data_IF_239340394991
#
_entry.id   IF_239340394991
#
_cell.length_a   1.000
_cell.length_b   1.000
_cell.length_c   1.000
_cell.angle_alpha   90.00
_cell.angle_beta   90.00
_cell.angle_gamma   90.00
#
_symmetry.space_group_name_H-M   'P 1'
#
loop_
_entity.id
_entity.type
_entity.pdbx_description
1 polymer ?
#
# COMPACT_ATOMS: atom_id res chain seq x y z
N UNK A 1 14.23 -14.59 -6.73
CA UNK A 1 15.64 -14.40 -6.15
C UNK A 1 15.40 -12.92 -5.98
N UNK A 2 16.01 -13.32 -4.23
CA UNK A 2 15.07 -12.04 -3.33
C UNK A 2 16.01 -11.05 -3.88
N UNK A 3 14.86 -9.49 -3.87
CA UNK A 3 15.18 -8.23 -4.27
C UNK A 3 16.37 -7.92 -3.40
N UNK A 4 16.56 -8.17 -1.91
CA UNK A 4 17.91 -7.50 -1.24
C UNK A 4 19.16 -8.28 -2.05
N UNK A 5 19.58 -9.69 -2.73
CA UNK A 5 20.32 -9.88 -3.10
C UNK A 5 21.04 -9.13 -4.06
N UNK A 6 19.94 -8.06 -5.35
CA UNK A 6 20.24 -7.69 -6.50
C UNK A 6 20.47 -6.30 -5.81
N UNK A 7 20.07 -5.93 -5.24
CA UNK A 7 20.17 -4.93 -4.51
C UNK A 7 22.12 -4.87 -3.87
N UNK A 8 22.29 -5.87 -2.88
CA UNK A 8 23.57 -6.08 -2.14
C UNK A 8 24.95 -6.35 -3.45
N UNK A 9 24.87 -6.84 -4.51
CA UNK A 9 25.13 -7.12 -5.88
C UNK A 9 25.50 -6.06 -6.10
N UNK A 10 24.80 -4.70 -6.90
CA UNK A 10 24.81 -3.50 -7.11
C UNK A 10 25.26 -2.91 -6.21
N UNK A 11 25.44 -2.90 -5.01
CA UNK A 11 26.30 -2.07 -3.93
C UNK A 11 28.01 -2.63 -4.26
N UNK A 12 28.20 -4.13 -4.43
CA UNK A 12 29.14 -4.34 -4.14
C UNK A 12 30.11 -4.46 -5.57
N UNK A 13 29.25 -4.23 -6.80
CA UNK A 13 29.96 -4.27 -8.20
C UNK A 13 30.06 -2.72 -8.25
N UNK A 14 29.39 -1.67 -7.69
CA UNK A 14 29.63 -0.56 -8.05
C UNK A 14 30.56 0.12 -7.10
N UNK A 15 30.57 -0.16 -5.36
CA UNK A 15 32.00 -0.21 -4.90
C UNK A 15 32.76 -0.58 -5.35
N UNK A 16 32.94 -1.62 -5.76
CA UNK A 16 34.22 -2.78 -6.24
C UNK A 16 34.62 -1.94 -7.30
N UNK A 17 34.07 -1.31 -8.46
CA UNK A 17 34.26 -0.57 -9.65
C UNK A 17 35.18 0.58 -9.44
N UNK A 18 34.40 1.41 -7.85
CA UNK A 18 34.55 2.52 -7.47
C UNK A 18 36.69 2.30 -6.79
N UNK A 19 36.75 1.88 -6.43
CA UNK A 19 37.46 1.44 -5.57
C UNK A 19 38.84 1.22 -6.39
N UNK A 20 38.49 0.42 -7.23
CA UNK A 20 39.21 -0.31 -8.38
C UNK A 20 39.93 1.60 -9.86
N UNK A 21 38.91 2.18 -9.96
CA UNK A 21 38.75 3.04 -10.85
C UNK A 21 39.52 4.14 -9.96
N UNK A 22 39.37 4.48 -8.45
CA UNK A 22 39.67 5.26 -7.79
C UNK A 22 41.12 5.16 -7.19
N UNK A 23 41.97 3.83 -7.07
CA UNK A 23 43.32 3.64 -7.08
C UNK A 23 44.15 3.56 -8.04
N UNK A 24 43.43 3.20 -9.09
CA UNK A 24 44.37 3.42 -10.86
C UNK A 24 44.57 4.80 -10.90
N UNK A 25 43.31 5.53 -10.62
CA UNK A 25 43.06 7.38 -11.38
C UNK A 25 44.14 7.89 -10.23
N UNK A 26 44.46 7.47 -9.04
CA UNK A 26 45.38 7.80 -7.71
C UNK A 26 46.88 7.49 -8.06
N UNK A 27 47.27 6.39 -8.63
CA UNK A 27 48.25 5.86 -9.10
C UNK A 27 49.05 6.63 -10.30
N UNK A 28 48.18 7.04 -11.07
CA UNK A 28 48.76 7.47 -12.77
C UNK A 28 48.34 9.35 -12.60
N UNK A 29 48.26 9.24 -11.73
CA UNK A 29 47.68 10.92 -11.35
C UNK A 29 49.52 11.87 -11.23
N UNK A 30 49.60 10.93 -9.63
CA UNK A 30 50.59 11.93 -8.94
C UNK A 30 51.44 10.93 -8.07
N UNK A 31 53.11 11.48 -7.76
CA UNK A 31 53.99 10.63 -7.04
C UNK A 31 54.14 11.82 -5.96
N UNK A 32 53.85 13.03 -5.88
CA UNK A 32 54.05 13.81 -5.13
C UNK A 32 53.34 13.77 -3.23
N UNK A 33 54.23 13.85 -2.39
CA UNK A 33 53.28 13.24 -0.86
C UNK A 33 51.96 14.74 -0.62
N UNK A 34 52.17 15.66 -0.91
CA UNK A 34 50.77 16.66 -0.64
C UNK A 34 49.63 16.62 -1.29
N UNK A 35 49.88 16.91 -2.67
CA UNK A 35 48.83 16.67 -3.18
C UNK A 35 48.33 14.97 -2.84
N UNK A 36 48.89 13.97 -2.49
CA UNK A 36 48.35 12.78 -2.52
C UNK A 36 47.49 12.58 -0.91
N UNK A 37 47.80 13.60 -0.30
CA UNK A 37 46.52 13.73 0.75
C UNK A 37 45.72 14.46 1.07
N UNK A 38 45.38 15.42 -0.48
CA UNK A 38 44.21 16.26 -0.34
C UNK A 38 43.42 15.17 -1.29
N UNK A 39 43.86 14.42 -2.25
CA UNK A 39 42.82 13.46 -3.20
C UNK A 39 42.48 12.46 -2.17
N UNK A 40 43.45 11.93 -1.20
CA UNK A 40 42.93 10.74 0.28
C UNK A 40 41.63 11.33 0.62
N UNK A 41 41.87 12.42 0.84
CA UNK A 41 40.55 13.03 1.80
C UNK A 41 39.04 13.61 1.04
N UNK A 42 39.62 13.86 -0.41
CA UNK A 42 38.41 14.16 -1.03
C UNK A 42 37.88 12.86 -1.87
N UNK A 43 38.70 11.60 -1.69
CA UNK A 43 38.30 10.43 -2.32
C UNK A 43 37.75 9.63 -1.21
N UNK A 44 37.68 10.04 -0.17
CA UNK A 44 37.30 9.61 1.38
C UNK A 44 35.48 10.04 1.79
N UNK A 45 35.34 11.60 1.41
CA UNK A 45 34.14 12.22 1.35
C UNK A 45 33.12 11.60 0.06
N UNK A 46 34.00 11.61 -1.24
CA UNK A 46 33.53 10.76 -2.25
C UNK A 46 32.52 9.25 -1.79
N UNK A 47 33.39 8.45 -1.22
CA UNK A 47 32.72 7.20 -0.45
C UNK A 47 31.98 7.93 0.58
N UNK A 48 31.66 8.31 1.23
CA UNK A 48 30.94 8.55 2.15
C UNK A 48 29.50 9.27 1.55
N UNK A 49 29.29 10.33 0.49
CA UNK A 49 28.24 10.76 -0.32
C UNK A 49 28.05 9.62 -1.18
N UNK A 50 28.82 8.71 -1.74
CA UNK A 50 28.50 7.57 -2.57
C UNK A 50 27.63 6.54 -1.89
N UNK A 51 28.26 6.22 -1.11
CA UNK A 51 27.57 5.05 0.08
C UNK A 51 26.12 5.40 0.58
N UNK A 52 26.37 6.40 1.40
CA UNK A 52 25.20 7.39 2.05
C UNK A 52 23.79 7.52 0.73
N UNK A 53 24.21 8.09 -0.46
CA UNK A 53 23.44 8.33 -1.65
C UNK A 53 22.85 6.82 -1.81
N UNK A 54 23.40 5.50 -1.85
CA UNK A 54 22.75 4.09 -2.22
C UNK A 54 22.34 4.08 -1.07
N UNK A 55 22.31 3.62 0.17
CA UNK A 55 21.40 3.59 1.02
C UNK A 55 20.36 4.12 1.28
N UNK A 56 20.34 5.49 1.11
CA UNK A 56 19.23 6.25 0.76
C UNK A 56 18.37 5.96 -0.41
N UNK A 57 18.73 5.40 -1.68
CA UNK A 57 18.25 5.09 -2.91
C UNK A 57 17.46 3.35 -2.24
N UNK A 58 18.41 2.84 -1.57
CA UNK A 58 17.68 1.56 -1.17
C UNK A 58 16.61 1.41 -0.48
N UNK A 59 16.56 2.48 0.72
CA UNK A 59 16.28 2.67 2.18
C UNK A 59 14.69 2.97 1.53
N UNK A 60 14.66 4.02 0.53
CA UNK A 60 13.50 4.76 -0.05
C UNK A 60 12.89 3.81 -1.23
N UNK A 61 13.72 2.64 -2.09
CA UNK A 61 12.70 1.58 -2.94
C UNK A 61 12.48 0.92 -1.73
N UNK A 62 12.77 0.09 -1.02
CA UNK A 62 12.37 -0.75 -0.05
C UNK A 62 11.18 -0.49 0.57
N UNK A 63 11.01 0.86 1.06
CA UNK A 63 9.81 1.60 1.69
C UNK A 63 8.39 2.25 1.00
N UNK A 64 8.73 2.21 -0.25
CA UNK A 64 8.06 2.48 -1.46
C UNK A 64 6.87 0.94 -1.75
N UNK A 65 8.17 -0.14 -1.80
CA UNK A 65 7.40 -1.18 -2.00
C UNK A 65 6.70 -2.09 -0.81
N UNK A 66 6.76 -1.69 0.67
CA UNK A 66 6.16 -1.77 2.01
C UNK A 66 4.87 -1.22 1.52
N UNK A 67 4.92 -0.04 1.24
CA UNK A 67 3.65 0.56 1.43
C UNK A 67 2.74 0.83 0.11
N UNK A 68 3.02 -0.18 -1.01
CA UNK A 68 2.37 -0.98 -1.90
C UNK A 68 1.71 -1.91 -1.43
N UNK A 69 2.73 -2.81 -0.83
CA UNK A 69 1.53 -4.06 0.02
C UNK A 69 0.41 -3.87 1.06
N UNK A 70 1.09 -3.04 1.74
CA UNK A 70 0.02 -2.80 2.35
C UNK A 70 -1.23 -1.69 2.19
N UNK A 71 -1.36 -0.63 1.32
CA UNK A 71 -2.30 -0.34 0.09
C UNK A 71 -2.97 -1.65 -0.08
N UNK A 72 -2.12 -2.33 -1.26
CA UNK A 72 -3.32 -3.45 -1.64
C UNK A 72 -3.91 -4.54 -0.93
N UNK A 73 -3.38 -4.62 0.58
CA UNK A 73 -4.12 -5.52 1.44
C UNK A 73 -5.47 -4.27 2.03
N UNK A 74 -4.64 -3.01 2.49
CA UNK A 74 -5.73 -2.35 2.70
C UNK A 74 -6.70 -1.83 1.51
N UNK A 75 -7.00 -1.74 0.09
CA UNK A 75 -7.63 -2.10 -0.51
C UNK A 75 -8.50 -3.05 -1.16
N UNK A 76 -7.65 -4.52 -0.52
CA UNK A 76 -8.59 -5.82 -0.49
C UNK A 76 -9.86 -5.98 0.41
N UNK A 77 -9.46 -5.57 1.71
CA UNK A 77 -10.33 -5.36 2.35
C UNK A 77 -11.33 -4.32 2.17
N UNK A 78 -11.18 -3.13 2.31
CA UNK A 78 -12.21 -2.38 1.80
C UNK A 78 -13.16 -2.69 0.70
N UNK A 79 -12.25 -2.78 -0.28
CA UNK A 79 -13.14 -4.07 -1.66
C UNK A 79 -13.71 -5.07 -1.13
N UNK A 80 -13.41 -5.39 -0.26
CA UNK A 80 -14.80 -6.88 0.71
C UNK A 80 -15.84 -6.23 1.04
N UNK A 81 -15.44 -5.59 1.89
CA UNK A 81 -16.30 -4.74 2.86
C UNK A 81 -17.69 -3.99 1.76
N UNK A 82 -17.25 -3.82 1.08
CA UNK A 82 -17.70 -2.45 -0.36
C UNK A 82 -18.48 -3.47 -0.94
N UNK A 83 -18.26 -5.06 -1.54
CA UNK A 83 -18.95 -6.14 -1.99
C UNK A 83 -19.74 -6.63 -1.29
N UNK A 84 -19.32 -6.80 0.14
CA UNK A 84 -20.79 -7.31 0.87
C UNK A 84 -21.72 -5.99 1.19
N UNK A 85 -21.83 -5.07 1.53
CA UNK A 85 -22.47 -4.22 1.55
C UNK A 85 -23.55 -4.13 0.45
N UNK A 86 -22.76 -4.20 -1.07
CA UNK A 86 -23.65 -3.84 -2.22
C UNK A 86 -24.78 -5.01 -2.53
N UNK A 87 -24.26 -6.76 -2.36
CA UNK A 87 -24.96 -7.51 -2.20
C UNK A 87 -26.01 -7.79 -1.24
N UNK A 88 -25.73 -7.01 -0.20
CA UNK A 88 -26.48 -7.06 1.26
C UNK A 88 -27.74 -5.80 0.84
N UNK A 89 -27.67 -5.08 0.14
CA UNK A 89 -28.31 -3.72 0.00
C UNK A 89 -29.59 -4.67 -1.10
N UNK A 90 -28.98 -5.28 -1.91
CA UNK A 90 -29.26 -5.34 -3.38
C UNK A 90 -30.27 -6.89 -3.11
N UNK A 91 -30.16 -7.63 -1.71
CA UNK A 91 -30.82 -8.69 -1.46
C UNK A 91 -31.73 -7.86 -0.53
N UNK A 92 -31.98 -6.99 0.61
CA UNK A 92 -32.93 -6.07 1.14
C UNK A 92 -33.78 -5.96 0.21
N UNK A 93 -33.46 -5.25 -1.36
CA UNK A 93 -34.19 -3.95 -1.80
C UNK A 93 -35.19 -5.65 -2.93
N UNK A 94 -34.42 -6.47 -2.85
CA UNK A 94 -35.34 -8.11 -2.79
C UNK A 94 -36.39 -8.25 -2.03
N UNK A 95 -36.18 -8.48 -1.19
CA UNK A 95 -36.79 -9.06 0.10
C UNK A 95 -37.65 -7.90 0.38
N UNK A 96 -37.64 -6.91 0.13
CA UNK A 96 -38.71 -5.22 0.26
C UNK A 96 -39.48 -5.75 -1.10
N UNK A 97 -39.47 -6.09 -2.31
CA UNK A 97 -39.66 -6.69 -3.01
C UNK A 97 -41.23 -7.58 -3.01
N UNK A 98 -40.70 -8.42 -2.32
CA UNK A 98 -41.23 -9.51 -1.88
C UNK A 98 -42.32 -9.24 -0.82
N UNK A 99 -41.60 -8.49 -0.07
CA UNK A 99 -42.59 -8.67 1.24
C UNK A 99 -43.84 -7.39 0.75
N UNK A 100 -43.59 -6.31 -0.33
CA UNK A 100 -44.87 -5.99 -0.82
C UNK A 100 -45.70 -6.76 -1.77
N UNK A 101 -45.32 -7.86 -2.27
CA UNK A 101 -46.24 -8.70 -3.30
C UNK A 101 -46.86 -9.82 -2.12
N UNK A 102 -46.25 -10.11 -0.93
CA UNK A 102 -46.86 -11.09 0.02
C UNK A 102 -47.83 -10.11 0.90
N UNK A 103 -47.62 -9.05 0.93
CA UNK A 103 -48.60 -8.38 1.40
C UNK A 103 -50.14 -8.08 0.41
N UNK A 104 -50.21 -8.40 -0.81
CA UNK A 104 -50.89 -8.17 -1.91
C UNK A 104 -51.65 -9.30 -1.90
N UNK A 105 -51.27 -10.93 -1.51
CA UNK A 105 -51.31 -12.11 -1.66
C UNK A 105 -52.53 -12.12 -0.02
N UNK A 106 -54.22 -13.01 -0.50
CA UNK A 106 -54.44 -12.74 0.68
C UNK A 106 -54.19 -14.25 1.53
N UNK A 107 -53.10 -14.96 1.19
CA UNK A 107 -52.59 -15.99 1.71
C UNK A 107 -51.93 -15.74 3.00
N UNK A 108 -51.20 -15.25 2.71
CA UNK A 108 -49.94 -14.99 3.92
C UNK A 108 -50.35 -14.26 5.54
N UNK A 109 -50.20 -14.67 6.28
CA UNK A 109 -50.81 -13.77 7.73
C UNK A 109 -50.02 -12.98 8.08
N UNK A 110 -51.10 -11.85 8.06
CA UNK A 110 -50.65 -10.14 8.06
C UNK A 110 -49.83 -9.48 9.06
N UNK A 111 -49.30 -10.79 10.19
CA UNK A 111 -48.25 -10.55 11.38
C UNK A 111 -46.99 -10.48 10.77
N UNK A 112 -47.03 -11.23 10.23
CA UNK A 112 -45.75 -12.21 9.51
C UNK A 112 -44.73 -11.02 8.20
N UNK A 113 -45.92 -10.42 7.54
CA UNK A 113 -45.51 -9.73 6.07
C UNK A 113 -45.34 -8.45 6.88
N UNK A 114 -45.89 -8.20 8.11
CA UNK A 114 -45.79 -6.47 8.98
C UNK A 114 -44.35 -6.97 9.64
N UNK A 115 -44.18 -7.92 10.59
CA UNK A 115 -42.88 -8.50 10.68
C UNK A 115 -41.49 -8.09 10.03
N UNK A 116 -41.77 -8.76 8.63
CA UNK A 116 -40.35 -8.74 7.28
C UNK A 116 -40.39 -7.64 7.51
N UNK A 117 -41.35 -6.77 6.77
CA UNK A 117 -41.37 -5.47 6.56
C UNK A 117 -40.34 -4.60 7.47
N UNK A 118 -40.87 -4.89 8.74
CA UNK A 118 -40.08 -3.83 9.73
C UNK A 118 -38.77 -4.46 9.46
N UNK A 119 -38.10 -5.83 9.80
CA UNK A 119 -36.97 -6.05 9.70
C UNK A 119 -36.44 -5.41 8.37
N UNK A 120 -36.40 -6.00 7.08
CA UNK A 120 -35.65 -5.68 6.02
C UNK A 120 -35.24 -4.08 6.20
N UNK A 121 -36.76 -3.55 6.74
CA UNK A 121 -36.46 -1.92 6.97
C UNK A 121 -35.85 -1.32 7.52
N UNK A 122 -35.57 -1.95 9.11
CA UNK A 122 -34.41 -2.29 9.92
C UNK A 122 -33.30 -2.20 9.75
N UNK A 123 -32.79 -3.42 8.91
CA UNK A 123 -31.65 -3.86 8.39
C UNK A 123 -31.30 -2.91 7.11
N UNK A 124 -32.20 -2.51 6.57
CA UNK A 124 -31.47 -1.18 5.65
C UNK A 124 -30.97 -0.68 5.42
N UNK A 125 -32.03 0.69 7.06
CA UNK A 125 -31.02 1.63 7.75
C UNK A 125 -29.86 1.46 8.47
N UNK A 126 -29.98 0.12 9.05
CA UNK A 126 -28.92 0.06 9.75
C UNK A 126 -27.29 -0.28 8.29
N UNK A 127 -27.68 -0.63 7.38
CA UNK A 127 -26.54 -1.37 6.03
C UNK A 127 -26.18 0.10 5.92
N UNK A 128 -26.96 1.59 5.53
CA UNK A 128 -27.34 2.43 5.22
C UNK A 128 -25.83 3.26 6.61
N UNK A 129 -26.67 3.15 6.96
CA UNK A 129 -25.69 4.15 8.35
C UNK A 129 -24.12 3.30 8.43
N UNK A 130 -23.98 2.29 7.87
CA UNK A 130 -22.62 1.24 7.88
C UNK A 130 -22.01 1.76 6.60
N UNK A 131 -22.80 1.96 5.49
CA UNK A 131 -22.18 2.72 4.17
C UNK A 131 -21.45 4.26 4.88
N UNK A 132 -22.51 5.10 5.31
CA UNK A 132 -21.81 6.05 5.49
C UNK A 132 -20.93 6.16 6.01
N UNK A 133 -20.67 5.46 7.41
CA UNK A 133 -19.14 5.34 7.62
C UNK A 133 -18.17 4.96 7.33
N UNK A 134 -18.10 3.81 6.40
CA UNK A 134 -16.94 3.33 5.77
C UNK A 134 -16.93 4.49 4.31
N UNK A 135 -17.78 5.21 4.22
CA UNK A 135 -17.72 6.10 3.06
C UNK A 135 -17.33 8.27 3.60
N UNK A 136 -16.96 7.75 5.46
CA UNK A 136 -16.63 9.27 5.95
C UNK A 136 -15.09 8.73 6.34
N UNK A 137 -14.16 7.81 6.13
CA UNK A 137 -13.21 6.81 6.63
C UNK A 137 -12.30 8.20 5.26
N UNK A 138 -11.62 8.95 5.77
CA UNK A 138 -11.30 9.82 4.69
C UNK A 138 -10.00 9.43 3.99
N UNK A 139 -9.75 9.12 3.06
CA UNK A 139 -8.61 9.20 2.02
C UNK A 139 -7.68 9.64 2.48
N UNK A 140 -7.59 10.49 3.80
CA UNK A 140 -6.45 11.62 4.30
C UNK A 140 -6.09 11.18 5.64
N UNK A 141 -6.33 9.68 6.15
CA UNK A 141 -5.81 8.92 6.91
C UNK A 141 -4.31 8.25 6.06
N UNK A 142 -4.15 8.25 4.63
CA UNK A 142 -3.14 8.27 3.94
C UNK A 142 -2.33 9.26 3.44
N UNK A 143 -1.45 9.47 4.95
CA UNK A 143 -0.42 10.17 5.00
C UNK A 143 0.78 9.38 6.09
#
# INVERSE_FOLDING_TARGET
MNNHLRITIAYLVFGALWIFFSDSLLHLMTSDPELLRSIQTAKGWSYVCLSGGLIFVLTKRAFWLEQQREKEKREAVVNTVRVAHDILGNYLNQMTLVTLEAEECVEFDRELVTLAKRITKEAGGELRKLGEIDSEVPEKVAI
#
